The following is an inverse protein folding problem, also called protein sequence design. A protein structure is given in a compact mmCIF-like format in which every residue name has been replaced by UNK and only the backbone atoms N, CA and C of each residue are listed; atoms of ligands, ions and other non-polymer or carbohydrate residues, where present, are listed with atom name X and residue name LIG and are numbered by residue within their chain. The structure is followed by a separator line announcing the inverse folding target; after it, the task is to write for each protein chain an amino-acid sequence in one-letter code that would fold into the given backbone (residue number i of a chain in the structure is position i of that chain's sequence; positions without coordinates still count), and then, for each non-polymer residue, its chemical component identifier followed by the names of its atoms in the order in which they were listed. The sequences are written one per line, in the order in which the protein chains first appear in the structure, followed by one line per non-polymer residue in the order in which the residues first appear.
data_IF_327378632968
#
_entry.id   IF_327378632968
#
_cell.length_a   1.000
_cell.length_b   1.000
_cell.length_c   1.000
_cell.angle_alpha   90.00
_cell.angle_beta   90.00
_cell.angle_gamma   90.00
#
_symmetry.space_group_name_H-M   'P 1'
#
loop_
_entity.id
_entity.type
_entity.pdbx_description
1 polymer ?
#
# COMPACT_ATOMS: atom_id res chain seq x y z
N UNK A 1 15.18 26.10 56.72
CA UNK A 1 15.06 26.73 55.28
C UNK A 1 15.35 25.80 54.48
N UNK A 2 16.12 24.66 54.31
CA UNK A 2 16.00 23.37 53.53
C UNK A 2 15.12 22.79 53.45
N UNK A 3 14.18 22.41 54.59
CA UNK A 3 13.48 21.21 54.41
C UNK A 3 11.60 21.81 54.24
N UNK A 4 11.52 23.12 54.06
CA UNK A 4 10.82 24.27 53.41
C UNK A 4 11.13 23.56 52.03
N UNK A 5 12.12 24.13 51.25
CA UNK A 5 12.38 24.38 49.73
C UNK A 5 11.94 22.73 49.36
N UNK A 6 12.49 21.57 50.68
CA UNK A 6 12.39 20.23 49.49
C UNK A 6 11.02 19.95 49.74
N UNK A 7 9.78 20.35 50.84
CA UNK A 7 8.84 20.23 50.48
C UNK A 7 7.75 21.06 49.76
N UNK A 8 8.35 22.45 49.40
CA UNK A 8 7.92 23.10 48.12
C UNK A 8 8.18 22.59 46.89
N UNK A 9 9.54 21.75 47.10
CA UNK A 9 9.73 21.00 45.46
C UNK A 9 9.08 20.07 45.31
N UNK A 10 8.48 19.03 46.32
CA UNK A 10 7.76 18.14 46.29
C UNK A 10 6.28 18.28 45.93
N UNK A 11 6.06 19.31 46.76
CA UNK A 11 4.41 19.74 46.29
C UNK A 11 4.45 20.55 44.84
N UNK A 12 5.26 21.05 44.32
CA UNK A 12 5.47 21.76 42.88
C UNK A 12 5.40 20.12 42.13
N UNK A 13 5.99 19.44 41.98
CA UNK A 13 6.32 17.86 41.41
C UNK A 13 4.92 17.48 41.25
N UNK A 14 4.16 16.89 42.58
CA UNK A 14 3.13 16.29 42.54
C UNK A 14 1.90 17.19 42.15
N UNK A 15 1.70 18.14 41.92
CA UNK A 15 0.83 19.04 41.47
C UNK A 15 1.46 19.14 39.38
N UNK A 16 2.56 18.82 39.19
CA UNK A 16 2.94 18.90 37.92
C UNK A 16 2.58 17.69 37.35
N UNK A 17 2.88 16.20 38.15
CA UNK A 17 2.18 14.75 37.98
C UNK A 17 0.93 15.18 37.66
N UNK A 18 0.18 15.54 38.84
CA UNK A 18 -1.69 15.52 38.71
C UNK A 18 -2.24 16.48 37.49
N UNK A 19 -1.27 16.88 37.37
CA UNK A 19 -2.07 17.96 35.30
C UNK A 19 -1.78 17.10 34.14
N UNK A 20 -0.38 16.37 34.14
CA UNK A 20 -0.08 15.19 33.34
C UNK A 20 -0.92 14.43 33.06
N UNK A 21 -1.47 13.99 31.74
CA UNK A 21 -2.07 13.21 31.21
C UNK A 21 -1.25 12.12 29.99
N UNK A 22 -1.32 10.70 29.96
CA UNK A 22 -0.74 9.84 28.76
C UNK A 22 -2.12 9.40 28.11
N UNK A 23 -2.14 8.83 26.96
CA UNK A 23 -2.90 8.27 26.14
C UNK A 23 -2.40 7.95 25.11
N UNK A 24 -3.03 5.87 24.93
CA UNK A 24 -2.73 5.23 23.48
C UNK A 24 -3.52 5.63 23.07
N UNK A 25 -3.58 5.18 21.64
CA UNK A 25 -4.60 5.34 20.36
C UNK A 25 -3.58 3.91 19.72
N UNK A 26 -4.62 2.93 19.98
CA UNK A 26 -4.04 1.44 18.96
C UNK A 26 -5.34 1.86 17.73
N UNK A 27 -4.65 1.42 16.06
CA UNK A 27 -5.56 1.45 15.49
C UNK A 27 -4.65 0.96 14.06
N UNK A 28 -5.25 0.17 12.93
CA UNK A 28 -4.45 -0.46 11.75
C UNK A 28 -4.77 0.47 10.89
N UNK A 29 -5.12 1.89 10.54
CA UNK A 29 -4.83 2.62 9.70
C UNK A 29 -3.75 3.54 10.20
N UNK A 30 -3.45 3.74 11.46
CA UNK A 30 -1.83 4.32 11.93
C UNK A 30 -1.17 3.93 10.67
N UNK A 31 -0.60 2.94 10.49
CA UNK A 31 0.13 2.30 8.97
C UNK A 31 0.20 2.94 7.87
N UNK A 32 -1.17 3.43 7.60
CA UNK A 32 -1.60 4.21 6.44
C UNK A 32 -1.32 5.63 6.37
N UNK A 33 -0.79 5.85 7.43
CA UNK A 33 -0.89 7.58 7.42
C UNK A 33 0.26 8.34 6.32
N UNK A 34 -0.29 9.38 5.68
CA UNK A 34 0.12 9.89 4.28
C UNK A 34 1.25 10.78 5.12
N UNK A 35 2.54 11.49 4.39
CA UNK A 35 3.45 12.55 4.79
C UNK A 35 3.06 13.51 5.00
N UNK A 36 1.18 14.60 4.57
CA UNK A 36 0.80 14.96 5.24
C UNK A 36 -0.29 15.04 6.52
N UNK A 37 -0.65 13.65 6.70
CA UNK A 37 -1.17 13.38 8.04
C UNK A 37 0.36 13.15 9.20
N UNK A 38 1.10 13.08 8.71
CA UNK A 38 2.33 12.74 9.65
C UNK A 38 2.92 14.69 9.64
N UNK A 39 3.22 15.32 9.21
CA UNK A 39 2.84 17.11 9.16
C UNK A 39 2.32 17.27 10.30
N UNK A 40 0.85 16.91 9.89
CA UNK A 40 -0.33 17.39 11.37
C UNK A 40 0.25 17.30 12.73
N UNK A 41 -0.01 15.84 12.32
CA UNK A 41 0.80 15.49 13.97
C UNK A 41 1.93 16.09 14.28
N UNK A 42 2.58 16.90 13.79
CA UNK A 42 4.07 17.19 13.83
C UNK A 42 3.47 18.52 14.37
N UNK A 43 2.49 19.27 13.66
CA UNK A 43 1.97 20.71 14.11
C UNK A 43 1.51 20.67 15.05
N UNK A 44 0.45 19.33 15.50
CA UNK A 44 -0.34 18.91 16.50
C UNK A 44 0.36 19.44 17.99
N UNK A 45 1.87 18.61 18.04
CA UNK A 45 2.94 18.68 18.78
C UNK A 45 3.64 19.96 19.30
N UNK A 46 3.40 20.56 18.12
CA UNK A 46 4.44 21.88 18.63
C UNK A 46 2.99 22.90 19.06
N UNK A 47 1.56 23.20 18.50
CA UNK A 47 1.02 23.81 18.88
C UNK A 47 0.15 23.34 20.44
N UNK A 48 0.18 21.94 20.80
CA UNK A 48 -0.31 21.41 22.06
C UNK A 48 1.20 21.52 23.05
N UNK A 49 2.15 21.59 22.61
CA UNK A 49 3.08 21.41 23.54
C UNK A 49 2.75 19.99 24.14
N UNK A 50 2.69 18.90 23.56
CA UNK A 50 2.12 17.96 23.92
C UNK A 50 3.51 16.95 22.78
N UNK A 51 3.92 15.81 23.71
CA UNK A 51 4.66 14.50 23.45
C UNK A 51 4.16 13.47 22.18
N UNK A 52 4.11 13.51 21.10
CA UNK A 52 3.59 12.53 20.22
C UNK A 52 4.11 11.08 19.68
N UNK A 53 4.28 10.07 20.21
CA UNK A 53 5.15 9.52 19.55
C UNK A 53 4.86 8.14 18.98
N UNK A 54 5.06 7.98 17.88
CA UNK A 54 4.04 6.14 17.06
C UNK A 54 5.42 5.16 17.12
N UNK A 55 4.74 4.39 17.39
CA UNK A 55 4.91 2.97 17.71
C UNK A 55 4.24 2.08 16.75
N UNK A 56 5.00 1.29 15.97
CA UNK A 56 4.54 0.61 15.15
C UNK A 56 3.68 -1.14 15.44
N UNK A 57 4.51 -1.22 16.91
CA UNK A 57 3.53 -2.71 17.27
C UNK A 57 4.32 -3.88 16.24
N UNK A 58 4.16 -4.88 17.14
CA UNK A 58 4.57 -6.34 16.36
C UNK A 58 3.94 -6.58 15.27
N UNK A 59 4.20 -7.88 14.76
CA UNK A 59 3.56 -8.35 13.70
C UNK A 59 1.70 -8.37 13.80
N UNK A 60 1.86 -8.75 14.86
CA UNK A 60 0.23 -9.02 14.86
C UNK A 60 -0.32 -8.41 16.42
N UNK A 61 0.29 -6.99 16.40
CA UNK A 61 -0.54 -6.06 17.14
C UNK A 61 -1.02 -4.29 16.42
N UNK A 62 -1.43 -3.98 16.57
CA UNK A 62 -2.29 -2.61 15.67
C UNK A 62 -0.88 -1.72 16.20
N UNK A 63 -0.54 -0.82 15.41
CA UNK A 63 0.14 0.47 15.43
C UNK A 63 -0.64 1.32 16.29
N UNK A 64 0.21 2.21 17.36
CA UNK A 64 -0.08 2.62 18.28
C UNK A 64 0.53 4.35 18.27
N UNK A 65 -0.59 5.30 18.53
CA UNK A 65 0.06 6.56 19.14
C UNK A 65 0.02 7.11 20.66
N UNK A 66 1.08 6.84 21.16
CA UNK A 66 1.01 7.76 22.61
C UNK A 66 1.32 9.19 22.69
N UNK A 67 0.27 9.61 23.49
CA UNK A 67 0.27 11.20 23.49
C UNK A 67 0.57 11.91 25.21
N UNK A 68 1.45 12.56 25.42
CA UNK A 68 1.91 12.78 26.78
C UNK A 68 2.59 14.50 27.22
N UNK A 69 1.51 14.85 27.99
CA UNK A 69 1.49 16.33 27.92
C UNK A 69 0.47 16.59 29.85
N UNK A 70 0.49 17.91 28.86
CA UNK A 70 -0.83 18.51 30.22
C UNK A 70 -1.98 17.71 29.79
N UNK A 71 -3.12 17.84 30.91
CA UNK A 71 -3.89 17.18 30.57
C UNK A 71 -5.05 17.55 29.27
N UNK A 72 -5.32 18.93 29.45
CA UNK A 72 -6.26 19.78 28.43
C UNK A 72 -5.57 19.78 27.06
N UNK A 73 -4.36 19.54 26.93
CA UNK A 73 -3.81 19.90 25.74
C UNK A 73 -3.59 18.19 25.10
N UNK A 74 -3.51 17.16 25.85
CA UNK A 74 -3.43 15.59 25.29
C UNK A 74 -4.65 15.31 24.69
N UNK A 75 -6.03 15.78 25.57
CA UNK A 75 -7.43 15.51 25.11
C UNK A 75 -7.68 15.90 23.94
N UNK A 76 -7.01 17.56 23.66
CA UNK A 76 -7.45 18.05 22.82
C UNK A 76 -6.68 17.40 21.37
N UNK A 77 -5.36 16.94 21.35
CA UNK A 77 -4.16 16.17 20.51
C UNK A 77 -5.21 14.72 20.45
N UNK A 78 -5.44 14.11 21.53
CA UNK A 78 -6.42 12.71 21.26
C UNK A 78 -7.66 13.02 20.20
N UNK A 79 -8.24 13.79 20.09
CA UNK A 79 -9.05 14.32 19.47
C UNK A 79 -8.94 14.49 18.17
N UNK A 80 -8.07 15.35 18.06
CA UNK A 80 -7.69 15.27 16.40
C UNK A 80 -6.90 14.15 15.82
N UNK A 81 -6.17 13.68 16.54
CA UNK A 81 -5.43 12.38 16.35
C UNK A 81 -6.46 11.38 15.48
N UNK A 82 -7.42 10.91 16.38
CA UNK A 82 -8.78 10.43 15.88
C UNK A 82 -9.42 10.82 14.88
N UNK A 83 -9.44 11.98 14.55
CA UNK A 83 -10.08 12.67 13.50
C UNK A 83 -9.17 12.64 12.06
N UNK A 84 -8.05 12.66 12.06
CA UNK A 84 -6.92 12.21 11.15
C UNK A 84 -7.00 11.17 10.76
N UNK A 85 -7.21 9.82 11.17
CA UNK A 85 -7.01 8.14 11.54
C UNK A 85 -8.39 7.57 10.62
N UNK A 86 -9.78 8.29 10.92
CA UNK A 86 -10.75 8.37 10.74
C UNK A 86 -11.11 9.16 8.94
N UNK A 87 -10.04 9.98 8.85
CA UNK A 87 -9.72 10.77 7.44
C UNK A 87 -9.34 9.61 6.97
N UNK A 88 -8.29 9.02 7.04
CA UNK A 88 -7.50 7.89 6.56
C UNK A 88 -8.30 6.49 6.34
N UNK A 89 -9.13 6.35 7.44
CA UNK A 89 -9.63 4.93 7.38
C UNK A 89 -10.76 5.43 5.79
N UNK A 90 -11.23 6.32 6.01
CA UNK A 90 -12.80 6.96 4.63
C UNK A 90 -11.81 7.03 3.62
N UNK A 91 -10.78 7.52 3.38
CA UNK A 91 -9.80 7.29 2.01
C UNK A 91 -9.86 5.47 1.78
N UNK A 92 -8.98 5.07 3.01
CA UNK A 92 -8.78 3.47 2.50
C UNK A 92 -9.88 2.58 1.79
N UNK A 93 -10.93 3.19 2.42
CA UNK A 93 -12.25 2.28 2.01
C UNK A 93 -12.58 3.17 0.92
N UNK A 94 -12.71 4.38 0.63
CA UNK A 94 -13.41 4.89 -0.79
C UNK A 94 -12.17 3.98 -1.86
N UNK A 95 -10.71 4.08 -1.69
CA UNK A 95 -9.82 3.41 -2.90
C UNK A 95 -10.42 1.83 -2.91
N UNK A 96 -10.60 0.98 -1.72
CA UNK A 96 -11.23 -0.42 -1.72
C UNK A 96 -12.41 -0.29 -2.79
N UNK A 97 -13.63 0.17 -2.85
CA UNK A 97 -14.62 0.89 -3.17
C UNK A 97 -14.53 0.95 -4.58
N UNK A 98 -13.69 2.22 -5.03
CA UNK A 98 -13.47 1.98 -6.36
C UNK A 98 -12.70 1.22 -7.05
N UNK A 99 -11.70 0.25 -6.48
CA UNK A 99 -10.71 -0.89 -7.30
C UNK A 99 -12.17 -2.02 -7.11
N UNK A 100 -12.69 -2.28 -6.41
CA UNK A 100 -14.10 -3.43 -6.73
C UNK A 100 -15.49 -2.78 -7.54
N UNK A 101 -15.11 -1.95 -7.68
CA UNK A 101 -16.30 -0.75 -9.03
C UNK A 101 -15.29 -0.79 -10.03
N UNK A 102 -14.14 -1.04 -10.63
CA UNK A 102 -13.31 -1.19 -11.60
C UNK A 102 -13.16 -2.39 -12.05
N UNK A 103 -13.85 -3.49 -11.12
CA UNK A 103 -13.46 -4.45 -11.68
C UNK A 103 -14.89 -4.74 -12.73
N UNK A 104 -16.14 -4.04 -12.10
CA UNK A 104 -17.27 -4.61 -13.19
C UNK A 104 -17.87 -3.45 -14.23
N UNK A 105 -16.66 -2.24 -13.80
CA UNK A 105 -17.47 -1.17 -15.31
C UNK A 105 -16.31 -0.22 -15.52
N UNK A 106 -15.98 -0.08 -16.92
CA UNK A 106 -15.03 1.33 -17.21
C UNK A 106 -16.11 2.35 -17.64
N UNK A 107 -15.94 3.36 -17.54
CA UNK A 107 -16.36 4.86 -17.58
C UNK A 107 -15.41 5.56 -18.44
N UNK A 108 -15.09 5.46 -19.76
CA UNK A 108 -14.37 6.45 -20.45
C UNK A 108 -15.06 7.98 -21.32
N UNK A 109 -14.69 8.50 -21.39
CA UNK A 109 -14.61 9.87 -22.10
C UNK A 109 -13.98 9.94 -23.38
N UNK A 110 -14.19 10.58 -24.50
CA UNK A 110 -13.79 11.39 -26.01
C UNK A 110 -13.36 12.09 -25.98
N UNK A 111 -11.59 11.71 -26.22
CA UNK A 111 -10.71 13.13 -25.98
C UNK A 111 -11.01 14.21 -27.56
N UNK A 112 -9.81 15.11 -27.62
CA UNK A 112 -10.20 16.00 -28.81
C UNK A 112 -9.90 15.28 -29.93
N UNK A 113 -9.40 14.21 -29.93
CA UNK A 113 -8.78 13.12 -30.92
C UNK A 113 -9.41 12.20 -31.24
N UNK A 114 -10.85 12.46 -30.94
CA UNK A 114 -11.63 11.30 -31.21
C UNK A 114 -11.46 10.26 -30.49
N UNK A 115 -10.37 9.86 -29.34
CA UNK A 115 -10.15 8.46 -28.99
C UNK A 115 -10.34 8.64 -27.80
N UNK A 116 -10.88 7.32 -27.24
CA UNK A 116 -11.68 6.74 -26.17
C UNK A 116 -10.41 6.82 -24.96
N UNK A 117 -10.55 7.36 -23.89
CA UNK A 117 -10.02 7.58 -22.99
C UNK A 117 -10.24 7.06 -20.92
N UNK A 118 -10.13 5.87 -20.78
CA UNK A 118 -10.41 5.91 -19.65
C UNK A 118 -10.59 6.77 -18.51
N UNK A 119 -11.66 6.84 -17.15
CA UNK A 119 -10.89 7.59 -16.30
C UNK A 119 -10.29 6.74 -15.05
N UNK A 120 -9.70 7.71 -14.35
CA UNK A 120 -8.94 6.91 -12.78
C UNK A 120 -10.38 6.64 -12.14
N UNK A 121 -9.73 5.66 -11.39
CA UNK A 121 -10.39 4.78 -10.48
C UNK A 121 -11.77 5.78 -9.31
N UNK A 122 -11.10 6.80 -8.87
CA UNK A 122 -12.04 7.89 -8.05
C UNK A 122 -13.16 8.32 -8.93
N UNK A 123 -12.59 8.92 -10.10
CA UNK A 123 -14.00 9.22 -11.18
C UNK A 123 -14.75 8.58 -11.56
N UNK A 124 -14.48 7.29 -11.90
CA UNK A 124 -15.02 5.84 -12.42
C UNK A 124 -15.79 5.43 -11.21
N UNK A 125 -15.76 5.57 -10.09
CA UNK A 125 -16.46 4.79 -8.93
C UNK A 125 -17.47 5.98 -8.65
N UNK A 126 -17.66 7.68 -9.06
CA UNK A 126 -18.61 8.52 -9.02
C UNK A 126 -18.99 8.66 -9.92
N UNK A 127 -18.78 8.20 -11.55
CA UNK A 127 -19.73 8.22 -12.60
C UNK A 127 -20.60 6.91 -12.15
N UNK A 128 -20.19 5.54 -11.42
CA UNK A 128 -21.12 4.62 -11.50
C UNK A 128 -22.01 4.65 -10.09
N UNK A 129 -21.63 5.70 -9.30
CA UNK A 129 -22.74 5.98 -8.19
C UNK A 129 -23.92 6.77 -8.42
N UNK A 130 -23.39 7.85 -9.61
CA UNK A 130 -24.06 8.94 -9.97
C UNK A 130 -25.00 8.33 -11.31
N UNK A 131 -24.51 7.12 -12.12
CA UNK A 131 -25.27 6.61 -12.75
C UNK A 131 -26.58 5.58 -12.14
N UNK A 132 -26.16 5.21 -11.04
CA UNK A 132 -26.85 3.89 -10.06
C UNK A 132 -28.09 4.65 -9.39
N UNK A 133 -27.68 6.04 -9.09
CA UNK A 133 -28.67 6.41 -8.34
C UNK A 133 -29.26 8.00 -9.22
N UNK A 134 -29.14 7.89 -10.66
CA UNK A 134 -29.83 9.00 -11.31
C UNK A 134 -29.63 10.39 -10.84
N UNK A 135 -28.25 10.78 -10.69
CA UNK A 135 -28.06 11.77 -10.42
C UNK A 135 -26.84 12.01 -11.35
N UNK A 136 -26.68 13.55 -11.48
CA UNK A 136 -25.52 14.22 -12.19
C UNK A 136 -24.16 14.33 -11.21
N UNK A 137 -23.27 14.05 -11.56
CA UNK A 137 -21.79 14.17 -11.15
C UNK A 137 -20.92 14.97 -11.28
N UNK A 138 -19.83 15.48 -10.39
CA UNK A 138 -19.04 16.51 -10.81
C UNK A 138 -17.49 15.62 -11.05
N UNK A 139 -16.97 15.97 -12.38
CA UNK A 139 -15.71 15.41 -12.74
C UNK A 139 -14.72 16.03 -13.25
N UNK A 140 -13.66 16.00 -13.46
CA UNK A 140 -12.43 16.75 -13.68
C UNK A 140 -11.99 15.96 -15.51
N UNK A 141 -11.48 16.84 -16.43
CA UNK A 141 -11.05 16.01 -17.49
C UNK A 141 -10.17 17.14 -17.74
N UNK A 142 -8.58 16.40 -17.80
CA UNK A 142 -7.36 17.56 -18.23
C UNK A 142 -7.64 18.94 -17.32
N UNK A 143 -7.97 18.66 -15.81
CA UNK A 143 -7.90 19.75 -14.88
C UNK A 143 -9.34 20.76 -14.96
N UNK A 144 -10.18 20.73 -16.41
CA UNK A 144 -11.29 21.41 -16.26
C UNK A 144 -12.56 20.35 -15.68
N UNK A 145 -13.15 21.35 -14.93
CA UNK A 145 -14.64 20.77 -14.07
C UNK A 145 -15.80 20.63 -15.13
N UNK A 146 -16.27 19.51 -15.25
CA UNK A 146 -17.44 19.49 -15.73
C UNK A 146 -18.79 18.73 -14.94
N UNK A 147 -20.24 18.78 -15.08
CA UNK A 147 -20.89 18.03 -14.81
C UNK A 147 -21.46 17.43 -15.44
N UNK A 148 -20.98 16.15 -15.14
CA UNK A 148 -21.32 14.62 -15.72
C UNK A 148 -23.07 14.10 -15.90
N UNK A 149 -23.28 13.95 -16.72
CA UNK A 149 -25.20 13.52 -16.68
C UNK A 149 -24.81 11.70 -17.19
N UNK A 150 -24.60 10.63 -16.41
CA UNK A 150 -24.09 9.27 -16.80
C UNK A 150 -25.06 8.86 -17.50
N UNK A 151 -26.49 9.54 -17.15
CA UNK A 151 -27.45 8.62 -18.20
C UNK A 151 -27.93 9.04 -19.54
N UNK A 152 -27.15 10.31 -19.59
CA UNK A 152 -27.33 10.75 -21.12
C UNK A 152 -26.22 10.36 -21.71
N UNK A 153 -24.90 9.82 -21.16
CA UNK A 153 -23.70 9.60 -21.68
C UNK A 153 -23.08 10.58 -21.84
N UNK A 154 -23.24 11.89 -21.72
CA UNK A 154 -22.53 13.79 -21.85
C UNK A 154 -21.78 14.19 -20.01
N UNK A 155 -21.02 14.92 -20.27
CA UNK A 155 -20.45 15.69 -19.37
C UNK A 155 -20.35 17.26 -20.11
N UNK A 156 -20.62 17.86 -19.60
CA UNK A 156 -20.97 19.48 -19.57
C UNK A 156 -19.91 20.48 -18.87
N UNK A 157 -18.86 21.17 -19.56
CA UNK A 157 -17.69 21.97 -18.44
C UNK A 157 -18.86 22.84 -18.14
N UNK A 158 -18.06 23.33 -16.92
CA UNK A 158 -19.11 24.47 -15.81
C UNK A 158 -19.20 25.75 -16.78
N UNK A 159 -18.97 26.42 -18.10
CA UNK A 159 -19.57 27.35 -18.51
C UNK A 159 -19.91 27.15 -19.88
N UNK A 160 -20.69 25.48 -19.43
CA UNK A 160 -21.62 25.11 -20.95
C UNK A 160 -21.20 25.06 -22.01
N UNK A 161 -19.72 25.42 -22.62
CA UNK A 161 -19.62 25.74 -24.03
C UNK A 161 -19.07 24.34 -24.64
N UNK A 162 -18.29 23.44 -23.35
CA UNK A 162 -17.85 22.24 -24.42
C UNK A 162 -18.50 21.23 -23.72
N UNK A 163 -18.87 20.07 -24.66
CA UNK A 163 -19.87 18.96 -24.29
C UNK A 163 -18.78 17.90 -24.50
N UNK A 164 -18.49 17.05 -23.97
CA UNK A 164 -17.69 15.52 -23.82
C UNK A 164 -18.77 14.13 -23.81
N UNK A 165 -18.32 13.26 -24.56
CA UNK A 165 -19.36 11.79 -24.65
C UNK A 165 -18.69 10.93 -23.77
N UNK A 166 -19.41 10.82 -22.80
CA UNK A 166 -18.81 9.57 -21.84
C UNK A 166 -19.37 8.83 -22.67
N UNK A 167 -18.56 7.23 -22.09
CA UNK A 167 -19.43 5.98 -22.53
C UNK A 167 -19.09 5.18 -21.21
N UNK A 168 -19.69 4.33 -20.60
CA UNK A 168 -19.94 3.14 -19.92
C UNK A 168 -19.76 1.84 -20.52
N UNK A 169 -18.82 1.17 -20.29
CA UNK A 169 -18.56 -0.04 -20.54
C UNK A 169 -19.08 -1.10 -19.62
N UNK A 170 -19.86 -1.94 -19.55
CA UNK A 170 -19.97 -3.08 -18.79
C UNK A 170 -18.65 -4.19 -18.69
N UNK A 171 -17.85 -4.12 -17.83
CA UNK A 171 -17.25 -5.45 -17.59
C UNK A 171 -17.41 -6.93 -17.11
N UNK A 172 -18.57 -6.43 -16.43
CA UNK A 172 -19.79 -7.75 -16.21
C UNK A 172 -20.30 -8.35 -17.17
N UNK A 173 -19.11 -10.08 -17.10
CA UNK A 173 -19.23 -10.85 -18.90
C UNK A 173 -18.80 -10.39 -19.56
N UNK A 174 -17.31 -9.39 -19.87
CA UNK A 174 -16.79 -8.98 -20.65
C UNK A 174 -14.95 -9.56 -19.44
N UNK A 175 -14.53 -10.60 -19.38
CA UNK A 175 -13.29 -11.00 -18.89
C UNK A 175 -13.21 -10.67 -17.72
N UNK A 176 -13.09 -10.81 -16.35
CA UNK A 176 -12.39 -10.59 -15.93
C UNK A 176 -11.12 -10.87 -16.30
N UNK A 177 -10.24 -9.95 -16.34
CA UNK A 177 -8.98 -10.11 -16.85
C UNK A 177 -8.53 -11.29 -16.59
N UNK A 178 -8.05 -11.75 -17.92
CA UNK A 178 -7.84 -13.80 -18.09
C UNK A 178 -6.54 -13.87 -16.78
N UNK A 179 -7.26 -14.37 -16.00
CA UNK A 179 -6.18 -15.22 -14.85
C UNK A 179 -5.14 -15.94 -16.14
N UNK A 180 -3.94 -16.36 -15.19
CA UNK A 180 -2.93 -16.62 -15.62
C UNK A 180 -3.17 -18.22 -16.70
N UNK A 181 -2.60 -18.43 -17.30
CA UNK A 181 -3.60 -19.75 -18.28
C UNK A 181 -3.04 -20.58 -18.24
N UNK A 182 -1.55 -20.63 -16.84
CA UNK A 182 -0.74 -21.91 -15.95
C UNK A 182 -1.59 -21.65 -14.38
N UNK A 183 -2.92 -20.96 -14.35
CA UNK A 183 -3.02 -21.70 -13.04
C UNK A 183 -4.18 -22.73 -13.14
N UNK A 184 -3.89 -23.50 -12.46
CA UNK A 184 -5.08 -24.66 -12.00
C UNK A 184 -6.36 -24.10 -11.43
N UNK A 185 -7.44 -25.11 -11.85
CA UNK A 185 -8.63 -24.64 -11.09
C UNK A 185 -9.02 -24.53 -10.01
N UNK A 186 -9.08 -23.66 -9.14
CA UNK A 186 -9.84 -23.31 -7.82
C UNK A 186 -10.76 -23.75 -7.41
N UNK A 187 -11.86 -24.69 -8.25
CA UNK A 187 -12.97 -24.71 -7.45
C UNK A 187 -13.71 -24.00 -6.82
N UNK A 188 -13.58 -22.95 -7.41
CA UNK A 188 -14.51 -21.49 -6.34
C UNK A 188 -14.24 -20.70 -5.17
N UNK A 189 -12.37 -21.49 -4.64
CA UNK A 189 -11.77 -20.84 -3.63
C UNK A 189 -11.17 -19.38 -4.39
N UNK A 190 -11.58 -18.54 -3.37
CA UNK A 190 -11.07 -17.45 -3.35
C UNK A 190 -9.51 -16.76 -3.33
N UNK A 191 -8.71 -18.48 -2.71
CA UNK A 191 -7.16 -18.18 -2.54
C UNK A 191 -7.06 -19.52 -2.08
N UNK A 192 -5.67 -20.72 -3.05
CA UNK A 192 -5.20 -21.59 -2.98
C UNK A 192 -3.99 -21.58 -3.27
N UNK A 193 -3.19 -22.62 -2.58
CA UNK A 193 -1.72 -22.31 -3.13
C UNK A 193 -1.81 -24.05 -4.07
N UNK A 194 -1.04 -23.94 -4.90
CA UNK A 194 -0.80 -25.50 -5.54
C UNK A 194 0.29 -25.30 -5.53
N UNK A 195 0.82 -27.22 -5.07
CA UNK A 195 2.23 -27.85 -5.51
C UNK A 195 2.73 -27.98 -6.64
N UNK A 196 3.78 -26.82 -6.86
CA UNK A 196 4.67 -26.75 -8.02
C UNK A 196 5.44 -27.75 -8.16
N UNK A 197 4.92 -28.78 -8.95
CA UNK A 197 5.86 -30.40 -9.05
C UNK A 197 7.16 -30.02 -9.21
N UNK A 198 8.21 -30.79 -9.11
CA UNK A 198 9.59 -30.59 -8.72
C UNK A 198 10.03 -31.30 -10.54
N UNK A 199 11.22 -30.69 -10.56
CA UNK A 199 12.07 -30.44 -12.20
C UNK A 199 10.31 -30.35 -13.10
N UNK A 200 9.96 -29.58 -12.87
CA UNK A 200 8.50 -29.31 -13.93
C UNK A 200 9.50 -27.60 -14.78
N UNK A 201 8.66 -27.54 -15.57
CA UNK A 201 9.80 -25.94 -16.40
C UNK A 201 9.51 -24.69 -15.38
N UNK A 202 8.25 -24.54 -14.87
CA UNK A 202 7.76 -23.69 -13.78
C UNK A 202 8.50 -24.01 -12.36
N UNK A 203 8.74 -25.04 -11.97
CA UNK A 203 9.88 -25.30 -10.99
C UNK A 203 11.41 -24.69 -10.81
N UNK A 204 11.83 -25.39 -12.00
CA UNK A 204 13.17 -25.11 -12.55
C UNK A 204 13.14 -23.23 -12.90
N UNK A 205 12.18 -22.52 -13.29
CA UNK A 205 12.36 -20.99 -13.46
C UNK A 205 12.60 -20.69 -12.36
N UNK A 206 11.71 -20.90 -11.39
CA UNK A 206 11.86 -20.39 -9.79
C UNK A 206 13.14 -20.24 -9.15
N UNK A 207 13.43 -22.16 -9.56
CA UNK A 207 14.92 -22.63 -8.87
C UNK A 207 16.19 -21.76 -9.43
N UNK A 208 16.02 -21.53 -10.86
CA UNK A 208 16.77 -20.67 -11.47
C UNK A 208 16.88 -19.39 -11.16
N UNK A 209 15.66 -18.59 -10.70
CA UNK A 209 15.93 -17.54 -9.96
C UNK A 209 16.41 -16.91 -8.51
N UNK A 210 16.12 -18.37 -8.21
CA UNK A 210 16.40 -18.38 -6.45
C UNK A 210 18.12 -18.12 -6.30
N UNK A 211 18.81 -19.20 -7.46
CA UNK A 211 20.12 -19.77 -7.54
C UNK A 211 20.92 -18.79 -8.31
N UNK A 212 20.36 -17.77 -9.01
CA UNK A 212 21.47 -16.79 -9.68
C UNK A 212 22.30 -16.51 -9.24
N UNK A 213 22.28 -16.16 -7.53
CA UNK A 213 23.40 -15.41 -7.07
C UNK A 213 24.26 -16.35 -6.16
N UNK A 214 24.23 -17.37 -6.31
CA UNK A 214 24.80 -18.71 -5.35
C UNK A 214 24.38 -19.20 -4.51
N UNK A 215 23.24 -18.78 -4.35
CA UNK A 215 21.84 -19.28 -2.96
C UNK A 215 21.82 -20.77 -3.30
N UNK A 216 22.27 -21.81 -2.46
CA UNK A 216 21.69 -23.24 -2.17
C UNK A 216 21.27 -23.54 -1.18
N UNK A 217 19.83 -24.30 -1.24
CA UNK A 217 18.84 -24.46 -0.25
C UNK A 217 18.65 -26.19 -0.38
N UNK A 218 18.37 -26.64 0.84
CA UNK A 218 17.20 -27.63 0.96
C UNK A 218 15.86 -27.17 0.14
N UNK A 219 15.55 -27.01 -0.43
CA UNK A 219 14.16 -26.87 -1.05
C UNK A 219 13.03 -27.95 -0.66
N UNK A 220 12.14 -27.59 0.73
CA UNK A 220 11.48 -28.70 0.41
C UNK A 220 9.80 -28.38 -0.13
N UNK A 221 9.37 -27.35 -0.50
CA UNK A 221 8.19 -27.16 -1.44
C UNK A 221 8.54 -25.54 -2.47
N UNK A 222 7.78 -26.02 -3.20
CA UNK A 222 7.74 -24.47 -4.20
C UNK A 222 5.69 -24.81 -3.90
N UNK A 223 5.19 -23.74 -3.99
CA UNK A 223 4.18 -23.35 -4.00
C UNK A 223 3.45 -22.00 -4.58
N UNK A 224 2.52 -22.42 -5.65
CA UNK A 224 2.04 -21.15 -6.93
C UNK A 224 1.38 -20.90 -5.87
N UNK A 225 1.21 -19.39 -5.59
CA UNK A 225 -0.02 -18.84 -5.12
C UNK A 225 -1.13 -18.27 -5.85
N UNK A 226 -2.42 -18.54 -5.88
CA UNK A 226 -3.75 -18.46 -6.82
C UNK A 226 -4.40 -17.65 -5.76
N UNK A 227 -4.65 -16.01 -5.82
CA UNK A 227 -5.65 -15.50 -5.23
C UNK A 227 -5.96 -14.22 -6.96
N UNK A 228 -7.00 -14.80 -7.27
CA UNK A 228 -7.49 -14.23 -8.45
C UNK A 228 -7.69 -12.26 -7.99
N UNK A 229 -8.72 -12.45 -6.77
CA UNK A 229 -8.66 -10.37 -6.33
C UNK A 229 -6.95 -9.68 -6.43
N UNK A 230 -6.41 -10.48 -5.60
CA UNK A 230 -4.60 -9.96 -5.74
C UNK A 230 -4.55 -9.86 -7.26
N UNK A 231 -4.28 -10.64 -7.79
CA UNK A 231 -4.18 -10.57 -9.37
C UNK A 231 -4.53 -9.70 -9.83
N UNK A 232 -5.79 -9.42 -9.84
CA UNK A 232 -6.54 -8.84 -10.75
C UNK A 232 -6.00 -7.20 -10.35
N UNK A 233 -6.09 -7.08 -9.22
CA UNK A 233 -5.65 -5.81 -8.60
C UNK A 233 -3.84 -5.32 -8.93
N UNK A 234 -3.02 -6.09 -9.06
CA UNK A 234 -1.78 -5.88 -9.32
C UNK A 234 -1.85 -5.65 -11.02
N UNK A 235 -2.67 -6.40 -11.84
CA UNK A 235 -2.75 -6.17 -13.29
C UNK A 235 -3.46 -4.67 -13.55
N UNK A 236 -4.54 -4.35 -12.70
CA UNK A 236 -4.97 -3.47 -13.55
C UNK A 236 -3.63 -2.20 -12.51
N UNK A 237 -3.60 -2.27 -11.60
CA UNK A 237 -1.94 -1.29 -11.15
C UNK A 237 -0.77 -1.30 -12.26
N UNK A 238 -0.82 -2.33 -12.44
CA UNK A 238 0.32 -2.35 -13.71
C UNK A 238 0.33 -1.38 -14.83
N UNK A 239 -0.98 -1.92 -15.57
CA UNK A 239 -1.21 -0.89 -16.88
C UNK A 239 -1.38 0.44 -16.48
N UNK A 240 -1.62 0.90 -15.41
CA UNK A 240 -2.02 2.30 -14.82
C UNK A 240 -0.46 2.88 -15.01
N UNK A 241 0.36 1.96 -13.94
CA UNK A 241 1.70 2.65 -14.80
C UNK A 241 2.57 2.36 -16.07
N UNK A 242 2.67 1.94 -16.66
CA UNK A 242 2.55 1.43 -17.81
C UNK A 242 1.88 2.64 -18.51
N UNK A 243 0.83 3.07 -18.75
CA UNK A 243 0.53 4.36 -18.71
C UNK A 243 0.88 5.83 -18.37
N UNK A 244 1.04 5.59 -17.15
CA UNK A 244 1.80 6.63 -15.89
C UNK A 244 3.53 6.65 -16.82
N UNK A 245 3.97 5.92 -17.02
CA UNK A 245 5.45 5.83 -17.31
C UNK A 245 6.00 5.93 -18.54
N UNK A 246 4.85 5.43 -19.59
CA UNK A 246 4.95 5.34 -20.72
C UNK A 246 6.25 4.51 -21.37
N UNK A 247 6.19 3.53 -20.02
CA UNK A 247 7.09 2.59 -20.88
C UNK A 247 6.15 1.15 -20.11
N UNK A 248 7.01 -0.18 -20.67
CA UNK A 248 6.38 -1.65 -19.85
C UNK A 248 7.29 -2.22 -19.04
N UNK A 249 8.54 -1.27 -18.93
CA UNK A 249 9.96 -2.03 -18.00
C UNK A 249 9.38 -1.79 -16.60
N UNK A 250 7.94 -1.58 -16.17
CA UNK A 250 7.86 -1.57 -14.47
C UNK A 250 7.96 -2.78 -13.85
N UNK A 251 8.24 -3.78 -13.92
CA UNK A 251 7.94 -5.15 -13.23
C UNK A 251 9.06 -5.63 -12.52
N UNK A 252 9.44 -5.82 -11.68
CA UNK A 252 10.54 -7.20 -11.59
C UNK A 252 10.01 -8.62 -10.56
N UNK A 253 10.78 -9.34 -10.79
CA UNK A 253 10.96 -10.34 -9.83
C UNK A 253 11.56 -10.34 -8.39
N UNK A 254 11.32 -9.95 -7.77
CA UNK A 254 12.01 -10.01 -6.44
C UNK A 254 11.67 -10.89 -5.32
N UNK A 255 12.42 -10.85 -3.52
CA UNK A 255 12.79 -11.91 -2.88
C UNK A 255 12.23 -11.38 -1.60
N UNK A 256 11.37 -11.85 -1.19
CA UNK A 256 11.23 -11.65 0.32
C UNK A 256 10.55 -12.51 1.34
N UNK A 257 11.77 -12.73 2.23
CA UNK A 257 11.73 -13.28 3.54
C UNK A 257 10.77 -13.04 4.71
N UNK A 258 10.18 -14.00 5.46
CA UNK A 258 8.85 -13.50 6.38
C UNK A 258 9.40 -14.72 7.53
N UNK A 259 8.08 -14.25 8.37
CA UNK A 259 7.78 -15.47 9.52
C UNK A 259 6.83 -16.07 9.15
N UNK A 260 6.44 -17.14 9.68
CA UNK A 260 5.62 -18.35 9.59
C UNK A 260 4.48 -17.90 9.56
N UNK A 261 4.13 -17.12 10.86
CA UNK A 261 3.18 -16.48 10.95
C UNK A 261 2.58 -15.44 10.59
N UNK A 262 3.50 -14.52 9.31
CA UNK A 262 2.65 -13.95 8.14
C UNK A 262 2.36 -14.45 7.17
N UNK A 263 2.58 -15.72 6.75
CA UNK A 263 2.32 -16.56 5.66
C UNK A 263 0.71 -16.44 5.45
N UNK A 264 -0.52 -16.64 5.94
CA UNK A 264 -1.76 -16.77 5.90
C UNK A 264 -2.34 -15.37 6.04
N UNK A 265 -1.64 -14.55 6.05
CA UNK A 265 -1.69 -12.90 5.71
C UNK A 265 -1.46 -12.36 4.61
N UNK A 266 -0.07 -12.59 4.11
CA UNK A 266 0.12 -12.52 2.99
C UNK A 266 -0.48 -13.18 1.91
N UNK A 267 -0.88 -14.16 1.66
CA UNK A 267 -1.37 -15.25 0.70
C UNK A 267 -2.44 -14.52 0.62
N UNK A 268 -3.62 -13.58 1.61
CA UNK A 268 -4.87 -13.41 1.85
C UNK A 268 -5.34 -11.87 1.19
N UNK A 269 -4.22 -11.45 2.03
CA UNK A 269 -4.39 -9.65 1.38
C UNK A 269 -2.86 -9.25 0.94
N UNK A 270 -2.13 -9.74 0.54
CA UNK A 270 -1.07 -9.16 -0.06
C UNK A 270 -0.12 -8.77 1.01
N UNK A 271 1.23 -8.23 0.57
CA UNK A 271 2.24 -7.33 1.01
C UNK A 271 1.36 -6.04 2.02
N UNK A 272 1.61 -5.66 2.70
CA UNK A 272 1.22 -4.77 4.12
C UNK A 272 2.30 -3.97 4.61
N UNK A 273 2.82 -2.64 4.08
CA UNK A 273 3.47 -1.91 4.32
C UNK A 273 3.00 -1.70 6.05
N UNK A 274 2.25 -1.69 6.89
CA UNK A 274 1.75 -1.59 7.99
C UNK A 274 3.09 -2.54 9.06
N UNK A 275 3.25 -3.21 8.58
CA UNK A 275 4.06 -4.51 8.86
C UNK A 275 5.96 -4.53 8.47
N UNK A 276 6.04 -3.52 8.10
CA UNK A 276 7.30 -2.26 7.72
C UNK A 276 8.27 -2.52 8.63
N UNK A 277 8.89 -2.72 9.12
CA UNK A 277 10.19 -1.79 10.47
C UNK A 277 11.02 -2.93 11.01
N UNK A 278 10.28 -4.19 11.47
CA UNK A 278 11.05 -4.94 12.48
C UNK A 278 12.90 -5.40 12.04
N UNK A 279 13.34 -4.70 10.92
CA UNK A 279 14.71 -4.40 10.77
C UNK A 279 14.95 -2.75 10.34
N UNK A 280 14.65 -2.29 10.91
CA UNK A 280 15.07 -0.81 10.65
C UNK A 280 14.70 -0.41 8.95
N UNK A 281 12.95 0.41 9.23
CA UNK A 281 13.24 1.21 7.77
C UNK A 281 14.20 2.11 6.97
N UNK A 282 15.05 1.72 6.81
CA UNK A 282 16.55 2.42 6.72
C UNK A 282 16.14 3.54 5.20
N UNK A 283 15.51 2.82 4.06
CA UNK A 283 14.86 3.39 3.08
C UNK A 283 13.62 4.07 2.63
N UNK A 284 12.80 3.59 3.61
CA UNK A 284 11.22 4.38 3.62
C UNK A 284 10.08 2.90 4.20
N UNK A 285 9.25 3.25 4.78
CA UNK A 285 8.04 2.66 5.50
C UNK A 285 7.13 1.96 4.70
N UNK A 286 8.02 0.98 3.95
CA UNK A 286 6.95 0.56 2.52
C UNK A 286 7.54 -1.16 3.14
N UNK A 287 6.63 -1.97 2.13
CA UNK A 287 6.98 -3.20 1.38
C UNK A 287 8.45 -3.78 0.70
N UNK A 288 9.68 -4.04 1.26
CA UNK A 288 10.44 -4.61 0.73
C UNK A 288 11.20 -5.60 -0.04
N UNK A 289 11.78 -5.35 -0.52
CA UNK A 289 11.81 -6.80 -1.33
C UNK A 289 13.34 -6.66 -1.77
N UNK A 290 13.92 -7.92 -1.89
CA UNK A 290 15.83 -7.84 -2.43
C UNK A 290 15.70 -8.53 -3.72
N UNK A 291 16.57 -8.14 -4.81
CA UNK A 291 16.88 -8.43 -6.02
C UNK A 291 17.87 -9.60 -5.68
N UNK A 292 18.73 -9.80 -4.38
CA UNK A 292 19.34 -11.07 -4.04
C UNK A 292 18.23 -11.61 -3.32
N UNK A 293 18.54 -13.15 -3.31
CA UNK A 293 17.98 -13.90 -2.56
C UNK A 293 18.43 -14.29 -1.16
N UNK A 294 19.32 -14.39 -1.34
CA UNK A 294 20.64 -15.13 -0.07
C UNK A 294 20.06 -13.59 0.32
N UNK A 295 20.20 -12.62 0.72
CA UNK A 295 19.19 -11.59 1.32
C UNK A 295 18.29 -11.79 2.40
N UNK A 296 17.39 -12.09 1.72
CA UNK A 296 15.92 -12.70 1.98
C UNK A 296 15.86 -13.78 2.83
N UNK A 297 16.45 -14.62 2.55
CA UNK A 297 16.97 -15.74 3.17
C UNK A 297 17.48 -15.65 4.63
N UNK A 298 18.58 -15.35 4.54
CA UNK A 298 19.77 -15.13 5.60
C UNK A 298 19.26 -14.14 6.51
N UNK A 299 18.65 -13.03 6.16
CA UNK A 299 18.33 -11.74 7.30
C UNK A 299 16.51 -12.03 8.01
N UNK A 300 15.76 -12.17 6.84
CA UNK A 300 14.12 -12.00 6.91
C UNK A 300 13.65 -13.70 7.50
N UNK A 301 13.66 -14.50 6.15
CA UNK A 301 13.22 -15.51 6.28
C UNK A 301 13.68 -16.79 8.11
N UNK A 302 12.53 -16.49 9.00
CA UNK A 302 12.75 -16.92 9.88
C UNK A 302 12.62 -18.49 10.21
N UNK A 303 13.43 -19.33 10.90
CA UNK A 303 12.62 -20.36 11.17
C UNK A 303 11.92 -20.90 11.59
N UNK A 304 10.60 -21.57 11.53
CA UNK A 304 9.49 -22.01 12.37
C UNK A 304 9.95 -23.25 13.59
N UNK A 305 9.16 -23.66 14.36
CA UNK A 305 9.59 -24.61 15.14
C UNK A 305 9.96 -25.77 14.56
N UNK A 306 9.62 -26.40 13.93
CA UNK A 306 10.36 -27.50 12.47
C UNK A 306 11.42 -26.79 11.92
N UNK A 307 12.57 -25.83 12.22
CA UNK A 307 13.44 -25.37 11.62
C UNK A 307 13.29 -25.13 9.74
N UNK A 308 12.05 -25.12 9.54
CA UNK A 308 11.42 -24.59 8.16
C UNK A 308 11.41 -22.97 7.98
N UNK A 309 12.04 -22.49 6.96
CA UNK A 309 12.05 -20.88 6.70
C UNK A 309 11.00 -20.83 5.40
N UNK A 310 10.40 -19.84 5.09
CA UNK A 310 9.70 -19.15 4.10
C UNK A 310 10.12 -18.06 3.67
N UNK A 311 9.80 -18.04 2.06
CA UNK A 311 9.81 -16.66 1.44
C UNK A 311 9.44 -16.97 0.39
N UNK A 312 8.93 -15.28 0.02
CA UNK A 312 8.09 -15.67 -1.30
C UNK A 312 9.47 -15.46 -2.48
N UNK A 313 9.52 -15.19 -3.77
CA UNK A 313 9.23 -15.08 -5.07
C UNK A 313 7.71 -13.94 -5.36
N UNK A 314 8.20 -13.15 -6.09
CA UNK A 314 7.07 -11.75 -5.84
C UNK A 314 7.27 -11.06 -7.55
N UNK A 315 6.09 -10.99 -7.83
CA UNK A 315 6.12 -9.81 -9.12
C UNK A 315 6.07 -8.70 -8.40
N UNK A 316 6.61 -7.64 -8.11
CA UNK A 316 6.49 -5.97 -8.11
C UNK A 316 6.99 -5.19 -8.96
N UNK A 317 6.16 -4.13 -8.89
CA UNK A 317 6.18 -2.69 -10.31
C UNK A 317 6.70 -2.00 -9.37
N UNK A 318 8.13 -1.98 -9.55
CA UNK A 318 9.02 -0.99 -9.21
C UNK A 318 9.03 0.43 -9.72
N UNK A 319 8.30 0.28 -11.27
CA UNK A 319 7.82 1.31 -12.06
C UNK A 319 9.61 1.82 -12.03
N UNK A 320 9.24 3.25 -11.84
CA UNK A 320 10.65 4.88 -12.12
C UNK A 320 10.69 4.91 -10.27
N UNK A 321 11.99 4.17 -10.14
CA UNK A 321 12.28 4.62 -8.84
C UNK A 321 13.93 5.48 -8.21
N UNK A 322 14.12 5.72 -7.13
CA UNK A 322 14.56 6.86 -6.36
C UNK A 322 15.34 6.74 -5.25
N UNK A 323 15.89 7.05 -4.57
CA UNK A 323 17.01 6.99 -3.55
C UNK A 323 15.92 6.89 -2.89
N UNK A 324 15.92 6.21 -1.62
CA UNK A 324 15.29 5.95 -0.81
C UNK A 324 16.01 6.43 0.72
N UNK A 325 15.26 6.97 1.30
CA UNK A 325 15.37 7.50 3.12
C UNK A 325 15.08 7.22 3.97
N UNK A 326 15.50 6.75 5.09
CA UNK A 326 14.72 6.64 6.54
C UNK A 326 13.87 7.49 6.73
N UNK A 327 12.34 7.33 7.02
CA UNK A 327 10.57 7.72 7.43
C UNK A 327 10.36 8.41 6.18
N UNK A 328 10.71 7.95 4.90
CA UNK A 328 9.78 8.04 3.93
C UNK A 328 8.56 6.85 4.27
N UNK A 329 7.15 7.63 3.79
CA UNK A 329 6.09 6.95 3.83
C UNK A 329 5.32 7.45 2.58
N UNK A 330 6.04 7.79 1.28
CA UNK A 330 5.73 7.36 -0.01
C UNK A 330 6.76 7.69 -0.46
N UNK A 331 7.12 7.75 -2.15
CA UNK A 331 8.27 7.96 -2.55
C UNK A 331 8.19 9.59 -3.12
N UNK A 332 9.43 9.66 -3.37
CA UNK A 332 9.43 11.19 -3.61
C UNK A 332 8.80 11.86 -5.24
N UNK A 333 8.83 12.98 -4.97
CA UNK A 333 8.17 13.61 -6.29
C UNK A 333 9.21 13.54 -7.07
N UNK A 334 9.13 13.86 -8.36
CA UNK A 334 9.73 14.34 -9.99
C UNK A 334 10.07 14.90 -10.19
N UNK A 335 10.82 15.53 -10.70
CA UNK A 335 11.19 17.29 -10.78
C UNK A 335 10.39 17.50 -11.54
N UNK A 336 9.68 18.92 -11.29
CA UNK A 336 8.95 19.33 -12.28
C UNK A 336 7.30 19.67 -11.21
N UNK A 337 7.17 18.71 -10.96
CA UNK A 337 5.42 18.71 -10.50
C UNK A 337 5.02 17.74 -8.51
N UNK A 338 4.73 18.29 -8.16
CA UNK A 338 4.71 17.38 -6.62
C UNK A 338 3.77 16.40 -6.37
N UNK A 339 2.89 16.50 -7.25
CA UNK A 339 1.67 15.33 -7.80
C UNK A 339 2.31 14.43 -8.32
N UNK A 340 3.34 14.44 -9.28
CA UNK A 340 4.09 13.53 -10.09
C UNK A 340 4.98 12.65 -9.20
N UNK A 341 4.74 11.55 -8.31
CA UNK A 341 5.71 10.68 -7.61
C UNK A 341 6.48 9.44 -8.15
N UNK A 342 7.71 9.32 -7.75
CA UNK A 342 8.17 8.06 -8.15
C UNK A 342 7.57 6.81 -8.01
N UNK A 343 7.67 5.62 -7.87
CA UNK A 343 6.81 4.45 -7.87
C UNK A 343 7.36 4.17 -7.20
N UNK A 344 8.35 3.37 -6.91
CA UNK A 344 9.10 3.01 -5.98
C UNK A 344 10.36 3.70 -5.44
N UNK A 345 11.51 2.70 -4.12
CA UNK A 345 12.75 3.82 -3.96
C UNK A 345 13.58 2.70 -3.65
N UNK A 346 14.36 2.96 -3.58
CA UNK A 346 15.78 1.65 -3.86
C UNK A 346 16.93 2.10 -2.67
N UNK A 347 17.97 1.35 -1.98
CA UNK A 347 19.27 1.58 -1.47
C UNK A 347 20.31 1.94 -2.21
N UNK A 348 20.13 1.98 -3.47
CA UNK A 348 21.03 2.41 -4.73
C UNK A 348 20.79 2.96 -5.64
N UNK A 349 20.43 4.33 -6.28
CA UNK A 349 19.65 4.37 -7.24
C UNK A 349 20.46 4.19 -8.70
N UNK A 350 21.75 3.75 -8.61
CA UNK A 350 22.95 3.51 -9.69
C UNK A 350 22.82 2.08 -9.55
N UNK A 351 22.83 1.07 -8.70
CA UNK A 351 23.24 0.15 -8.31
C UNK A 351 22.24 -1.02 -7.00
N UNK A 352 20.59 -0.95 -7.66
CA UNK A 352 19.40 -1.08 -6.66
C UNK A 352 19.58 -2.64 -6.37
N UNK A 353 19.99 -2.97 -5.09
CA UNK A 353 20.06 -4.24 -4.74
C UNK A 353 18.29 -4.89 -3.67
N UNK A 354 17.77 -3.91 -3.16
CA UNK A 354 16.45 -3.72 -2.83
C UNK A 354 15.45 -3.07 -3.64
N UNK A 355 14.32 -2.96 -3.43
CA UNK A 355 12.78 -1.83 -3.41
C UNK A 355 11.92 -1.58 -2.36
N UNK A 356 11.21 -1.09 -1.95
CA UNK A 356 10.36 -0.24 -1.10
C UNK A 356 9.07 0.29 -2.34
N UNK A 357 8.19 -0.55 -2.07
CA UNK A 357 7.24 -0.05 -2.46
C UNK A 357 5.48 0.29 -1.32
N UNK A 358 5.34 0.89 -1.66
CA UNK A 358 4.24 2.00 0.17
C UNK A 358 3.07 1.75 -0.56
N UNK A 359 2.96 1.20 -1.58
CA UNK A 359 1.24 0.28 -1.96
C UNK A 359 0.70 -0.62 -2.20
N UNK A 360 -0.10 -1.47 -1.24
CA UNK A 360 -0.23 -2.76 -0.62
C UNK A 360 -0.56 -3.70 -2.22
N UNK A 361 -1.08 -3.08 -3.48
CA UNK A 361 -1.65 -3.86 -4.39
C UNK A 361 -0.24 -3.54 -5.43
N UNK A 362 1.28 -2.92 -5.22
CA UNK A 362 2.18 -2.93 -5.94
C UNK A 362 2.69 -4.11 -6.34
N UNK A 363 2.30 -5.37 -5.70
CA UNK A 363 3.37 -6.70 -5.35
C UNK A 363 2.26 -7.89 -5.07
N UNK A 364 2.89 -8.66 -6.48
CA UNK A 364 1.49 -10.10 -6.24
C UNK A 364 3.04 -11.17 -5.54
N UNK A 365 2.21 -11.80 -4.55
CA UNK A 365 2.61 -12.50 -3.94
C UNK A 365 3.03 -13.93 -4.80
N UNK A 366 3.96 -14.28 -6.00
CA UNK A 366 3.38 -15.60 -6.63
C UNK A 366 3.80 -17.11 -6.61
N UNK A 367 4.87 -16.75 -5.53
CA UNK A 367 5.83 -18.24 -4.98
C UNK A 367 5.82 -17.87 -3.78
N UNK A 368 5.56 -19.11 -2.51
CA UNK A 368 5.90 -19.56 -2.06
C UNK A 368 6.84 -21.04 -1.76
N UNK A 369 8.47 -20.30 -1.18
CA UNK A 369 9.28 -20.99 -1.08
C UNK A 369 9.53 -21.42 0.30
N UNK A 370 9.26 -22.70 0.68
CA UNK A 370 9.57 -23.31 1.86
C UNK A 370 11.05 -24.51 1.90
N UNK A 371 11.89 -23.75 2.65
CA UNK A 371 13.59 -24.46 2.89
C UNK A 371 13.87 -24.46 4.33
N UNK A 372 15.25 -25.69 4.26
CA UNK A 372 15.82 -25.35 5.32
C UNK A 372 17.04 -24.17 5.19
#
# INVERSE_FOLDING_TARGET
MLQAASQAKKRINDLILAEQAQKTISDPCISQLSQADMEELKALQRELTVSIRLDKGAEDQDPEIHLEGLTRDVYTAESAVRDIIRKVERAEALRKKALEMSEQVEWRFKDHNGSMVAFGLNTNLTLEEAFKTKQKAKIKINNDAYTADPAREKAVSANGRNGVELHRKDLKGTSALPLPSCWEDMKDDLLKLFAVAPASTEYNDVEKELTKTGLSLNIISIERVQNPSLWQNYQIMKKQMEVKNKHTNNELLLFHGTTDTSIHLINKQGFNRSYAGKHAAMYGNGSYFAADPCYSAGNYATPDTSGHKRMYQARVLVGDYAQGQKGMITPPPKSGSASDLYDSVTDDAAYPTMFVVFNDIQAYPEYLITFT
#
